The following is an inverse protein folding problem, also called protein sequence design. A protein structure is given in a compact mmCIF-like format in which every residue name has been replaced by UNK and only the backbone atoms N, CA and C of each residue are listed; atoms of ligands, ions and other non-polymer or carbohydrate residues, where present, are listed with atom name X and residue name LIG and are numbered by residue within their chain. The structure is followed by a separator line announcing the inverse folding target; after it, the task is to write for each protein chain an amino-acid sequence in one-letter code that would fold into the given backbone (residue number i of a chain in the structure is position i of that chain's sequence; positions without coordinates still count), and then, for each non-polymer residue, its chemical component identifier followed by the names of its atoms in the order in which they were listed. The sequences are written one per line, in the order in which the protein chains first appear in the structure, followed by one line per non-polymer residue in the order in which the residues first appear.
data_IF_979774091877
#
_entry.id   IF_979774091877
#
_cell.length_a   1.000
_cell.length_b   1.000
_cell.length_c   1.000
_cell.angle_alpha   90.00
_cell.angle_beta   90.00
_cell.angle_gamma   90.00
#
_symmetry.space_group_name_H-M   'P 1'
#
loop_
_entity.id
_entity.type
_entity.pdbx_description
1 polymer ?
#
# COMPACT_ATOMS: atom_id res chain seq x y z
N UNK A 1 23.85 46.70 44.95
CA UNK A 1 23.57 48.08 43.51
C UNK A 1 22.37 47.72 42.67
N UNK A 2 20.94 48.87 42.24
CA UNK A 2 20.49 49.18 41.50
C UNK A 2 20.03 48.53 40.23
N UNK A 3 18.55 48.31 40.71
CA UNK A 3 17.70 48.17 39.29
C UNK A 3 17.61 49.14 38.29
N UNK A 4 16.51 49.19 37.66
CA UNK A 4 15.16 48.27 37.00
C UNK A 4 15.21 48.43 35.41
N UNK A 5 14.44 47.99 34.44
CA UNK A 5 13.03 48.34 34.18
C UNK A 5 12.16 47.70 33.63
N UNK A 6 11.26 47.33 33.44
CA UNK A 6 9.75 47.19 32.20
C UNK A 6 9.81 48.10 31.82
N UNK A 7 9.23 47.79 30.45
CA UNK A 7 8.51 48.17 29.40
C UNK A 7 7.26 47.56 29.09
N UNK A 8 5.96 47.93 29.61
CA UNK A 8 4.53 47.69 30.15
C UNK A 8 4.07 48.49 28.48
N UNK A 9 3.36 48.62 27.67
CA UNK A 9 1.98 49.58 27.57
C UNK A 9 1.09 48.83 26.18
N UNK A 10 -0.06 48.73 26.11
CA UNK A 10 -0.79 48.19 25.34
C UNK A 10 -1.14 49.44 25.05
N UNK A 11 -1.48 49.50 23.11
CA UNK A 11 -2.62 50.67 22.79
C UNK A 11 -3.95 50.28 22.24
N UNK A 12 -4.86 50.83 22.46
CA UNK A 12 -6.09 49.89 22.24
C UNK A 12 -6.76 50.83 21.02
N UNK A 13 -8.02 50.53 20.84
CA UNK A 13 -9.54 51.17 20.58
C UNK A 13 -9.56 51.66 18.86
N UNK A 14 -10.32 50.75 18.02
CA UNK A 14 -11.58 50.48 18.11
C UNK A 14 -12.02 51.62 16.61
N UNK A 15 -13.05 51.21 15.62
CA UNK A 15 -13.94 51.77 14.67
C UNK A 15 -14.42 51.05 13.62
N UNK A 16 -15.31 50.86 13.11
CA UNK A 16 -16.79 50.86 13.48
C UNK A 16 -17.52 50.89 12.15
N UNK A 17 -18.42 49.65 12.28
CA UNK A 17 -19.23 49.04 11.06
C UNK A 17 -20.38 47.94 11.36
N UNK A 18 -20.65 47.80 12.16
CA UNK A 18 -22.07 47.34 12.85
C UNK A 18 -23.25 47.75 11.65
N UNK A 19 -24.08 47.19 11.00
CA UNK A 19 -25.08 47.37 11.46
C UNK A 19 -26.28 45.75 11.18
N UNK A 20 -26.63 45.32 11.75
CA UNK A 20 -27.26 43.97 12.20
C UNK A 20 -28.62 44.42 10.65
N UNK A 21 -29.74 43.29 10.32
CA UNK A 21 -30.46 42.96 11.01
C UNK A 21 -30.93 41.94 9.79
N UNK A 22 -31.50 40.48 10.47
CA UNK A 22 -32.55 39.75 10.12
C UNK A 22 -33.43 39.94 9.15
N UNK A 23 -33.43 38.47 8.55
CA UNK A 23 -34.82 37.86 7.88
C UNK A 23 -34.48 36.54 8.10
N UNK A 24 -35.86 35.82 8.92
CA UNK A 24 -35.97 35.01 9.47
C UNK A 24 -36.91 34.25 8.04
N UNK A 25 -36.74 32.19 8.68
CA UNK A 25 -37.72 31.63 8.24
C UNK A 25 -38.78 31.60 6.98
N UNK A 26 -38.73 30.99 5.39
CA UNK A 26 -39.68 29.65 5.64
C UNK A 26 -39.84 29.20 4.50
N UNK A 27 -39.55 27.84 4.12
CA UNK A 27 -39.96 26.84 3.36
C UNK A 27 -41.09 27.00 2.39
N UNK A 28 -40.52 25.41 1.90
CA UNK A 28 -41.59 24.85 0.40
C UNK A 28 -41.68 24.81 -0.51
N UNK A 29 -41.18 24.06 -1.26
CA UNK A 29 -41.24 22.92 -2.07
C UNK A 29 -40.52 22.45 -3.39
N UNK A 30 -40.37 20.90 -3.05
CA UNK A 30 -39.98 20.24 -4.17
C UNK A 30 -39.78 20.23 -5.50
N UNK A 31 -38.65 19.57 -6.14
CA UNK A 31 -38.81 19.59 -7.48
C UNK A 31 -37.96 18.23 -7.68
N UNK A 32 -38.31 17.06 -7.85
CA UNK A 32 -37.79 15.72 -7.64
C UNK A 32 -36.70 15.66 -9.50
N UNK A 33 -35.15 15.00 -8.94
CA UNK A 33 -34.99 14.48 -9.69
C UNK A 33 -34.46 13.33 -9.10
N UNK A 34 -34.65 11.75 -9.87
CA UNK A 34 -34.92 10.46 -9.55
C UNK A 34 -33.84 10.29 -10.09
N UNK A 35 -33.02 9.91 -8.92
CA UNK A 35 -31.95 8.99 -9.37
C UNK A 35 -32.41 7.78 -10.44
N UNK A 36 -31.69 7.51 -12.05
CA UNK A 36 -32.25 6.46 -12.53
C UNK A 36 -30.90 5.24 -12.26
N UNK A 37 -31.42 4.54 -11.59
CA UNK A 37 -30.15 3.18 -11.45
C UNK A 37 -30.05 2.94 -13.19
N UNK A 38 -29.35 1.65 -12.71
CA UNK A 38 -28.56 0.48 -13.78
C UNK A 38 -28.30 1.56 -15.30
N UNK A 39 -26.88 0.80 -15.68
CA UNK A 39 -26.25 0.57 -16.23
C UNK A 39 -25.21 -0.35 -15.80
N UNK A 40 -25.38 -1.64 -15.42
CA UNK A 40 -24.12 -2.67 -15.29
C UNK A 40 -23.39 -2.84 -16.43
N UNK A 41 -22.06 -2.28 -16.76
CA UNK A 41 -20.83 -2.53 -17.13
C UNK A 41 -20.51 -3.98 -17.24
N UNK A 42 -20.77 -4.61 -17.70
CA UNK A 42 -20.62 -5.86 -17.95
C UNK A 42 -18.89 -6.43 -18.17
N UNK A 43 -17.76 -6.49 -17.71
CA UNK A 43 -16.37 -6.74 -17.81
C UNK A 43 -16.64 -8.48 -19.11
N UNK A 44 -17.02 -8.20 -19.94
CA UNK A 44 -16.86 -9.11 -21.17
C UNK A 44 -15.31 -9.67 -20.82
N UNK A 45 -15.90 -11.06 -20.45
CA UNK A 45 -14.80 -12.16 -20.48
C UNK A 45 -13.54 -11.43 -21.96
N UNK A 46 -12.48 -11.09 -21.83
CA UNK A 46 -11.43 -11.02 -23.22
C UNK A 46 -11.06 -12.81 -22.37
N UNK A 47 -10.56 -13.53 -23.28
CA UNK A 47 -10.84 -15.56 -23.66
C UNK A 47 -9.29 -14.58 -24.27
N UNK A 48 -7.92 -14.02 -23.84
CA UNK A 48 -6.63 -14.44 -24.41
C UNK A 48 -5.66 -16.03 -23.94
N UNK A 49 -6.23 -16.33 -24.71
CA UNK A 49 -4.88 -17.45 -25.23
C UNK A 49 -3.28 -17.20 -24.99
N UNK A 50 -2.94 -17.31 -24.45
CA UNK A 50 -1.38 -17.10 -24.42
C UNK A 50 -0.63 -18.33 -23.45
N UNK A 51 -0.22 -19.00 -23.55
CA UNK A 51 1.09 -19.96 -23.65
C UNK A 51 1.76 -20.40 -22.19
N UNK A 52 1.67 -20.92 -22.07
CA UNK A 52 1.81 -21.21 -20.44
C UNK A 52 2.97 -20.87 -19.12
N UNK A 53 3.08 -19.88 -18.81
CA UNK A 53 4.09 -19.39 -17.59
C UNK A 53 4.57 -21.14 -16.84
N UNK A 54 5.51 -20.76 -16.48
CA UNK A 54 5.58 -21.94 -15.56
C UNK A 54 5.13 -21.49 -14.42
N UNK A 55 4.13 -22.10 -13.23
CA UNK A 55 3.99 -21.77 -12.07
C UNK A 55 4.86 -22.09 -11.33
N UNK A 56 5.42 -21.32 -10.32
CA UNK A 56 6.23 -20.77 -9.16
C UNK A 56 5.50 -21.50 -8.02
N UNK A 57 6.39 -22.63 -7.23
CA UNK A 57 5.62 -23.41 -6.11
C UNK A 57 4.56 -22.95 -5.27
N UNK A 58 3.46 -23.37 -4.77
CA UNK A 58 2.74 -24.48 -4.19
C UNK A 58 2.98 -24.50 -2.46
N UNK A 59 2.80 -23.27 -2.45
CA UNK A 59 2.54 -22.82 -1.00
C UNK A 59 1.26 -22.35 -0.68
N UNK A 60 0.50 -22.62 0.57
CA UNK A 60 -0.67 -22.73 0.85
C UNK A 60 -0.59 -20.66 1.77
N UNK A 61 -1.71 -19.69 1.29
CA UNK A 61 -0.47 -18.20 1.59
C UNK A 61 -2.33 -18.04 1.93
N UNK A 62 -1.98 -17.29 3.24
CA UNK A 62 -3.50 -16.47 3.47
C UNK A 62 -3.38 -14.79 3.02
N UNK A 63 -4.27 -14.38 1.79
CA UNK A 63 -4.02 -13.24 1.44
C UNK A 63 -4.66 -12.24 2.24
N UNK A 64 -3.75 -11.31 2.46
CA UNK A 64 -3.70 -10.11 3.04
C UNK A 64 -4.47 -9.00 2.60
N UNK A 65 -4.49 -8.85 1.15
CA UNK A 65 -4.73 -8.26 0.05
C UNK A 65 -4.00 -8.04 -1.19
N UNK A 66 -4.37 -7.05 -2.51
CA UNK A 66 -3.54 -6.79 -3.69
C UNK A 66 -3.19 -5.11 -3.93
N UNK A 67 -2.85 -4.94 -4.62
CA UNK A 67 -2.37 -3.51 -5.22
C UNK A 67 -1.60 -3.59 -6.08
N UNK A 68 -1.93 -2.32 -7.47
CA UNK A 68 -1.85 -2.09 -8.38
C UNK A 68 0.07 -1.89 -8.06
N UNK A 69 0.73 -2.44 -9.06
CA UNK A 69 2.14 -1.95 -8.76
C UNK A 69 2.25 -0.17 -10.16
N UNK A 70 3.36 0.31 -9.74
CA UNK A 70 4.10 1.59 -10.20
C UNK A 70 5.01 1.21 -10.90
N UNK A 71 4.99 1.07 -12.01
CA UNK A 71 6.74 0.37 -12.78
C UNK A 71 7.58 1.84 -12.53
N UNK A 72 6.93 2.93 -12.76
CA UNK A 72 7.64 4.26 -13.08
C UNK A 72 8.49 4.73 -11.95
N UNK A 73 7.84 4.31 -11.09
CA UNK A 73 8.48 4.86 -9.37
C UNK A 73 9.11 4.06 -8.76
N UNK A 74 8.64 2.34 -9.29
CA UNK A 74 8.87 0.88 -8.49
C UNK A 74 7.94 1.04 -7.05
N UNK A 75 6.62 1.70 -7.17
CA UNK A 75 6.28 1.52 -5.72
C UNK A 75 4.36 0.93 -5.90
N UNK A 76 4.71 0.20 -4.55
CA UNK A 76 3.53 -0.35 -4.72
C UNK A 76 2.50 -0.11 -3.49
N UNK A 77 1.08 0.53 -3.39
CA UNK A 77 0.34 0.95 -2.08
C UNK A 77 0.22 -0.06 -1.37
N UNK A 78 1.05 -0.51 0.18
CA UNK A 78 0.61 -1.36 1.07
C UNK A 78 -1.10 -1.57 1.41
N UNK A 79 -1.58 -2.90 1.67
CA UNK A 79 -2.93 -2.77 1.80
C UNK A 79 -3.67 -2.89 3.10
N UNK A 80 -4.71 -1.79 3.38
CA UNK A 80 -4.85 -1.40 4.27
C UNK A 80 -4.92 -2.84 5.99
N UNK A 81 -5.24 -3.43 5.34
CA UNK A 81 -5.04 -4.72 6.34
C UNK A 81 -3.62 -5.35 6.68
N UNK A 82 -2.62 -5.31 6.30
CA UNK A 82 -1.12 -5.71 6.22
C UNK A 82 -0.86 -4.21 7.76
N UNK A 83 -1.43 -3.00 7.69
CA UNK A 83 -1.39 -2.57 8.92
C UNK A 83 -2.43 -2.64 10.17
N UNK A 84 -3.60 -2.97 9.89
CA UNK A 84 -4.29 -3.35 11.17
C UNK A 84 -4.13 -4.62 11.74
N UNK A 85 -2.92 -5.53 11.03
CA UNK A 85 -2.47 -6.71 11.78
C UNK A 85 -1.08 -6.55 11.84
N UNK A 86 -0.53 -4.94 11.76
CA UNK A 86 0.79 -4.73 12.38
C UNK A 86 1.81 -5.07 11.49
N UNK A 87 1.68 -5.84 10.74
CA UNK A 87 2.90 -6.44 9.78
C UNK A 87 4.01 -5.29 9.28
N UNK A 88 3.41 -3.96 8.56
CA UNK A 88 4.17 -2.82 8.53
C UNK A 88 3.54 -1.79 9.28
N UNK A 89 4.01 -0.86 9.86
CA UNK A 89 4.22 0.17 10.09
C UNK A 89 4.40 1.08 9.61
N UNK A 90 3.50 2.64 9.32
CA UNK A 90 3.96 4.21 9.02
C UNK A 90 4.91 4.77 9.36
N UNK A 91 5.85 5.09 8.20
CA UNK A 91 7.19 5.67 8.81
C UNK A 91 8.33 5.05 9.05
N UNK A 92 8.08 3.12 9.49
CA UNK A 92 9.27 2.55 9.53
C UNK A 92 9.63 2.07 8.63
N UNK A 93 11.04 0.94 8.56
CA UNK A 93 11.91 -0.01 7.96
C UNK A 93 11.06 -0.94 7.45
N UNK A 94 11.12 -1.18 6.03
CA UNK A 94 10.80 -2.57 5.87
C UNK A 94 11.92 -3.38 4.82
N UNK A 95 12.23 -4.43 5.77
CA UNK A 95 13.22 -5.06 4.71
C UNK A 95 13.09 -6.19 4.38
N UNK A 96 13.42 -6.36 2.80
CA UNK A 96 13.18 -7.16 1.38
C UNK A 96 14.27 -7.56 1.72
N UNK A 97 14.09 -9.22 1.22
CA UNK A 97 14.28 -10.99 1.27
C UNK A 97 13.60 -11.73 -0.12
N UNK A 98 14.83 -12.68 -0.52
CA UNK A 98 14.59 -13.57 -1.48
C UNK A 98 14.59 -14.69 -1.05
N UNK A 99 13.21 -15.91 -1.05
CA UNK A 99 13.53 -17.36 -0.19
C UNK A 99 14.35 -17.87 -0.87
N UNK A 100 14.51 -19.13 -0.51
CA UNK A 100 15.22 -20.17 -1.32
C UNK A 100 14.35 -20.78 -2.60
N UNK A 101 13.26 -20.80 -2.68
CA UNK A 101 11.60 -21.31 -2.99
C UNK A 101 11.75 -19.66 -4.28
N UNK A 102 12.08 -19.13 -4.27
CA UNK A 102 12.34 -17.54 -5.21
C UNK A 102 10.93 -16.81 -4.84
N UNK A 103 10.28 -17.23 -3.51
CA UNK A 103 9.49 -16.34 -2.98
C UNK A 103 9.91 -15.18 -2.37
N UNK A 104 9.40 -13.77 -2.84
CA UNK A 104 10.28 -12.60 -1.80
C UNK A 104 8.73 -12.13 -0.74
N UNK A 105 9.78 -12.14 0.16
CA UNK A 105 9.48 -11.55 1.47
C UNK A 105 10.10 -9.85 1.66
N UNK A 106 9.14 -9.31 2.59
CA UNK A 106 8.97 -7.96 3.49
C UNK A 106 8.79 -8.15 4.48
N UNK A 107 9.23 -7.47 5.71
CA UNK A 107 9.57 -7.46 6.91
C UNK A 107 9.57 -6.18 8.05
N UNK A 108 9.28 -5.98 9.12
CA UNK A 108 9.68 -4.65 9.61
C UNK A 108 11.05 -5.35 10.68
N UNK A 109 11.18 -6.52 10.43
CA UNK A 109 12.20 -6.76 11.29
C UNK A 109 13.33 -7.67 10.68
N UNK A 110 14.76 -7.10 10.87
CA UNK A 110 16.02 -7.56 9.80
C UNK A 110 16.34 -8.69 10.26
N UNK A 111 16.41 -9.41 11.77
CA UNK A 111 16.79 -10.43 12.44
C UNK A 111 15.58 -11.77 11.85
N UNK A 112 14.38 -11.72 11.36
CA UNK A 112 12.96 -12.31 10.55
C UNK A 112 14.08 -12.52 9.31
N UNK A 113 14.96 -12.01 8.24
CA UNK A 113 15.65 -12.57 7.43
C UNK A 113 17.09 -12.41 7.74
N UNK A 114 17.48 -11.93 8.30
CA UNK A 114 19.06 -12.65 8.44
C UNK A 114 19.36 -13.77 9.09
N UNK A 115 18.46 -13.63 10.71
CA UNK A 115 19.00 -15.45 11.22
C UNK A 115 17.85 -16.63 10.15
N UNK A 116 17.35 -16.28 9.36
CA UNK A 116 16.56 -17.53 8.46
C UNK A 116 17.49 -18.01 7.09
N UNK A 117 18.45 -19.21 7.66
CA UNK A 117 19.28 -19.65 6.47
C UNK A 117 18.55 -19.67 5.03
N UNK A 118 17.74 -19.96 5.01
CA UNK A 118 17.21 -19.73 3.53
C UNK A 118 16.09 -18.75 2.65
N UNK A 119 17.05 -17.09 3.41
CA UNK A 119 16.01 -15.77 2.77
C UNK A 119 17.33 -15.04 2.77
N UNK A 120 18.02 -15.00 1.16
CA UNK A 120 18.76 -13.73 1.03
C UNK A 120 18.34 -12.52 1.24
N UNK A 121 18.85 -11.52 2.15
CA UNK A 121 18.52 -10.25 2.04
C UNK A 121 19.10 -9.41 1.07
N UNK A 122 18.09 -8.80 0.39
CA UNK A 122 18.07 -7.87 -0.60
C UNK A 122 18.32 -6.16 -0.52
N UNK A 123 17.50 -5.84 0.64
CA UNK A 123 17.50 -4.21 0.56
C UNK A 123 16.70 -3.76 2.12
N UNK A 124 16.53 -2.41 2.26
CA UNK A 124 16.00 -2.40 2.98
C UNK A 124 15.31 -0.67 2.02
N UNK A 125 14.01 -0.60 2.98
CA UNK A 125 13.09 0.94 1.99
C UNK A 125 12.37 1.15 3.77
N UNK A 126 11.77 2.35 3.56
CA UNK A 126 10.70 3.11 4.42
C UNK A 126 9.22 2.77 3.70
N UNK A 127 8.88 2.57 4.44
CA UNK A 127 6.95 2.54 4.44
C UNK A 127 6.34 4.06 4.23
N UNK A 128 6.21 4.80 3.52
CA UNK A 128 5.87 6.38 3.51
C UNK A 128 4.67 5.99 4.27
N UNK A 129 4.34 7.71 4.43
CA UNK A 129 3.23 7.99 5.63
C UNK A 129 1.34 7.73 4.78
N UNK A 130 1.50 7.40 3.14
CA UNK A 130 1.08 7.09 2.03
C UNK A 130 0.53 5.26 2.36
N UNK A 131 1.09 5.12 3.02
CA UNK A 131 1.38 3.44 3.19
C UNK A 131 1.89 2.44 2.01
N UNK A 132 2.90 3.00 1.05
CA UNK A 132 3.49 3.40 0.06
C UNK A 132 5.12 2.60 0.44
N UNK A 133 4.92 1.37 -0.48
CA UNK A 133 6.57 0.86 -0.41
C UNK A 133 7.03 1.26 -1.70
N UNK A 134 8.70 1.36 -1.30
CA UNK A 134 9.35 1.09 -2.41
C UNK A 134 9.83 -0.56 -3.16
N UNK A 135 9.48 -0.60 -4.15
CA UNK A 135 9.74 -2.29 -4.70
C UNK A 135 11.79 -1.93 -4.74
N UNK A 136 12.50 -2.47 -3.83
CA UNK A 136 14.25 -2.94 -4.62
C UNK A 136 14.06 -3.15 -6.18
N UNK A 137 14.85 -2.47 -7.10
CA UNK A 137 15.09 -2.78 -8.30
C UNK A 137 15.30 -4.50 -8.55
N UNK A 138 16.52 -5.08 -7.46
CA UNK A 138 16.88 -6.39 -7.62
C UNK A 138 15.69 -7.12 -7.23
N UNK A 139 14.38 -6.45 -7.12
CA UNK A 139 13.20 -7.46 -6.29
C UNK A 139 12.72 -7.45 -7.77
N UNK A 140 11.92 -7.02 -8.71
CA UNK A 140 11.82 -6.45 -10.48
C UNK A 140 12.39 -7.45 -10.66
N UNK A 141 14.10 -6.97 -11.22
CA UNK A 141 15.06 -8.13 -12.02
C UNK A 141 15.09 -9.56 -11.28
N UNK A 142 14.34 -9.66 -9.81
CA UNK A 142 13.67 -11.27 -9.89
C UNK A 142 12.72 -11.63 -10.22
N UNK A 143 12.12 -11.05 -10.17
CA UNK A 143 10.69 -11.47 -10.84
C UNK A 143 10.64 -11.39 -12.26
N UNK A 144 11.21 -10.52 -13.03
CA UNK A 144 11.69 -11.15 -14.43
C UNK A 144 12.77 -12.29 -14.68
N UNK A 145 13.08 -12.50 -13.84
CA UNK A 145 14.23 -13.83 -13.89
C UNK A 145 13.15 -14.55 -13.68
N UNK A 146 12.73 -14.88 -12.86
CA UNK A 146 11.59 -16.08 -12.37
C UNK A 146 10.44 -16.67 -13.59
N UNK A 147 9.83 -15.28 -13.76
CA UNK A 147 9.05 -14.66 -15.43
C UNK A 147 9.40 -15.52 -16.87
N UNK A 148 11.19 -15.90 -16.44
CA UNK A 148 11.17 -16.19 -17.90
C UNK A 148 12.10 -15.56 -18.55
N UNK A 149 12.50 -14.23 -18.06
CA UNK A 149 13.25 -13.66 -18.93
C UNK A 149 12.61 -12.09 -19.23
N UNK A 150 11.06 -12.03 -19.17
CA UNK A 150 10.50 -10.51 -19.45
C UNK A 150 10.27 -9.61 -18.34
N UNK A 151 9.06 -8.66 -18.44
CA UNK A 151 8.24 -8.16 -17.63
C UNK A 151 7.34 -8.96 -16.58
N UNK A 152 8.26 -8.99 -15.48
CA UNK A 152 7.14 -10.02 -14.44
C UNK A 152 6.01 -8.97 -14.05
N UNK A 153 5.65 -7.98 -13.93
CA UNK A 153 4.95 -6.92 -13.41
C UNK A 153 5.18 -5.62 -14.29
N UNK A 154 4.27 -5.34 -14.84
CA UNK A 154 3.45 -3.96 -15.77
C UNK A 154 3.02 -2.94 -15.11
N UNK A 155 3.13 -1.65 -15.00
CA UNK A 155 2.36 -0.44 -14.36
C UNK A 155 0.78 -0.96 -14.61
N UNK A 156 -0.01 -1.02 -13.51
CA UNK A 156 -1.65 -1.43 -13.09
C UNK A 156 -1.95 -3.26 -12.84
N UNK A 157 -0.31 -4.05 -12.84
CA UNK A 157 -0.42 -5.41 -12.32
C UNK A 157 -0.47 -5.09 -11.37
N UNK A 158 -1.28 -6.57 -10.80
CA UNK A 158 -1.16 -6.55 -9.11
C UNK A 158 -0.48 -7.14 -8.46
N UNK A 159 0.25 -6.77 -7.76
CA UNK A 159 1.00 -7.46 -6.63
C UNK A 159 0.15 -7.53 -5.55
N UNK A 160 0.04 -8.91 -4.94
CA UNK A 160 -0.63 -9.58 -3.96
C UNK A 160 0.11 -9.41 -2.64
N UNK A 161 -0.32 -9.04 -1.41
CA UNK A 161 0.61 -9.43 0.04
C UNK A 161 -0.54 -10.43 0.62
N UNK A 162 0.28 -11.73 1.19
CA UNK A 162 0.09 -12.60 1.85
C UNK A 162 0.60 -13.29 2.86
N UNK A 163 0.41 -14.06 3.65
CA UNK A 163 1.03 -14.64 4.87
C UNK A 163 1.32 -15.94 4.45
N UNK A 164 2.63 -16.42 4.93
CA UNK A 164 2.62 -17.60 5.11
C UNK A 164 1.88 -18.69 6.06
N UNK A 165 1.72 -19.85 5.76
CA UNK A 165 1.35 -20.63 7.29
C UNK A 165 2.80 -21.02 8.11
N UNK A 166 3.76 -20.80 8.20
CA UNK A 166 4.60 -20.89 8.97
C UNK A 166 4.41 -19.95 10.14
N UNK A 167 4.31 -20.59 11.13
CA UNK A 167 3.89 -19.76 12.15
C UNK A 167 5.66 -18.82 13.07
N UNK A 168 6.85 -19.83 12.20
CA UNK A 168 8.09 -19.01 12.67
C UNK A 168 7.89 -17.88 11.66
N UNK A 169 7.07 -17.18 10.88
CA UNK A 169 7.67 -16.93 9.82
C UNK A 169 6.54 -15.77 10.15
N UNK A 170 5.93 -15.51 11.60
CA UNK A 170 4.41 -14.98 11.57
C UNK A 170 4.86 -13.42 11.23
N UNK A 171 5.83 -12.64 11.15
CA UNK A 171 6.36 -11.37 11.10
C UNK A 171 6.84 -10.94 9.72
N UNK A 172 6.48 -12.09 8.59
CA UNK A 172 7.13 -11.90 6.82
C UNK A 172 5.74 -11.75 6.29
N UNK A 173 5.55 -10.90 5.52
CA UNK A 173 4.37 -10.62 4.73
C UNK A 173 4.86 -11.46 3.08
N UNK A 174 4.56 -11.99 2.07
CA UNK A 174 5.16 -12.64 1.21
C UNK A 174 4.65 -11.63 -0.26
N UNK A 175 5.03 -11.20 -0.89
CA UNK A 175 4.93 -10.11 -1.81
C UNK A 175 5.21 -10.64 -3.46
N UNK A 176 4.09 -10.95 -4.35
CA UNK A 176 4.20 -11.66 -5.10
C UNK A 176 3.32 -10.91 -6.29
N UNK A 177 3.83 -11.27 -7.71
CA UNK A 177 2.77 -10.84 -8.69
C UNK A 177 1.86 -11.51 -8.76
N UNK A 178 -0.23 -11.19 -8.75
CA UNK A 178 -0.93 -11.87 -9.14
C UNK A 178 -0.94 -12.76 -9.61
N UNK A 179 -0.36 -13.20 -10.79
CA UNK A 179 -0.25 -14.22 -11.91
C UNK A 179 0.50 -15.27 -11.18
N UNK A 180 1.28 -15.22 -10.37
CA UNK A 180 1.92 -16.02 -9.67
C UNK A 180 0.79 -16.75 -8.22
N UNK A 181 0.14 -15.93 -7.64
CA UNK A 181 -0.34 -16.04 -6.36
C UNK A 181 -1.90 -16.61 -6.36
N UNK A 182 -2.48 -17.12 -7.93
CA UNK A 182 -3.68 -18.09 -8.06
C UNK A 182 -3.01 -18.89 -8.21
N UNK A 183 -3.03 -20.32 -7.49
CA UNK A 183 -2.93 -21.76 -8.04
C UNK A 183 -4.00 -22.58 -7.14
N UNK A 184 -4.87 -22.47 -7.37
CA UNK A 184 -6.04 -23.45 -6.75
C UNK A 184 -7.05 -23.43 -7.56
N UNK A 185 -7.89 -23.81 -8.31
CA UNK A 185 -8.90 -24.35 -9.30
C UNK A 185 -9.03 -25.85 -9.80
#
# INVERSE_FOLDING_TARGET
MTKPNRSSTPVPTSRDGGIDADTEASDTNESQTKPTAAAETDPGAATGTGEGSAGVPGVSHDRVGAAAFDEHTSEVPAPQQVFNQQYLSLNAEAVWGIRDDDIVVVSQQYDAIETTDSIEYVASTQVDGNRVLTVPDRITDHWDEVGGGGMAVESGDDVVFATGDDPEADWQLLVVPAAWADEDS
#
